data_IF_865706319272
#
_entry.id   IF_865706319272
#
_cell.length_a   1.000
_cell.length_b   1.000
_cell.length_c   1.000
_cell.angle_alpha   90.00
_cell.angle_beta   90.00
_cell.angle_gamma   90.00
#
_symmetry.space_group_name_H-M   'P 1'
#
loop_
_entity.id
_entity.type
_entity.pdbx_description
1 polymer ?
#
# COMPACT_ATOMS: atom_id res chain seq x y z
N UNK A 1 31.94 -66.30 18.18
CA UNK A 1 30.35 -66.15 17.46
C UNK A 1 30.60 -64.66 16.92
N UNK A 2 30.63 -65.07 15.37
CA UNK A 2 30.82 -63.70 14.46
C UNK A 2 29.89 -63.55 13.82
N UNK A 3 29.35 -62.29 14.44
CA UNK A 3 27.95 -61.68 13.84
C UNK A 3 28.18 -61.01 12.38
N UNK A 4 27.56 -61.50 11.27
CA UNK A 4 27.20 -60.76 10.13
C UNK A 4 26.35 -59.25 10.06
N UNK A 5 27.25 -58.69 9.40
CA UNK A 5 26.48 -57.33 8.84
C UNK A 5 26.04 -57.79 7.63
N UNK A 6 24.48 -57.55 7.21
CA UNK A 6 23.85 -57.93 6.05
C UNK A 6 23.76 -56.17 5.49
N UNK A 7 24.03 -55.53 4.63
CA UNK A 7 23.99 -54.12 4.08
C UNK A 7 23.30 -54.60 3.21
N UNK A 8 21.72 -53.69 3.43
CA UNK A 8 20.57 -53.83 2.37
C UNK A 8 20.78 -52.66 1.36
N UNK A 9 21.39 -53.25 0.62
CA UNK A 9 21.71 -52.55 -0.77
C UNK A 9 20.34 -51.47 -1.39
N UNK A 10 19.80 -50.64 -1.44
CA UNK A 10 18.67 -50.01 -2.28
C UNK A 10 19.10 -49.23 -3.23
N UNK A 11 19.06 -49.84 -4.08
CA UNK A 11 19.33 -49.40 -5.85
C UNK A 11 17.85 -48.60 -5.62
N UNK A 12 18.08 -47.10 -6.10
CA UNK A 12 16.96 -46.47 -6.70
C UNK A 12 17.12 -46.31 -8.31
N UNK A 13 16.10 -46.88 -8.54
CA UNK A 13 15.78 -46.85 -10.51
C UNK A 13 15.50 -45.88 -10.42
N UNK A 14 16.04 -44.80 -11.50
CA UNK A 14 15.25 -43.80 -11.67
C UNK A 14 14.81 -44.44 -13.18
N UNK A 15 13.22 -44.34 -13.18
CA UNK A 15 12.59 -44.36 -14.83
C UNK A 15 12.95 -43.01 -15.10
N UNK A 16 13.66 -43.15 -16.60
CA UNK A 16 13.67 -41.95 -17.18
C UNK A 16 12.72 -41.90 -18.33
N UNK A 17 11.91 -41.50 -18.26
CA UNK A 17 10.88 -41.45 -19.09
C UNK A 17 11.73 -40.19 -19.94
N UNK A 18 11.19 -40.53 -21.54
CA UNK A 18 11.87 -39.63 -22.40
C UNK A 18 10.90 -38.49 -22.30
N UNK A 19 11.54 -36.94 -22.25
CA UNK A 19 10.96 -36.30 -22.54
C UNK A 19 11.00 -35.64 -23.79
N UNK A 20 9.42 -35.55 -24.41
CA UNK A 20 9.27 -35.43 -25.68
C UNK A 20 9.31 -33.91 -25.83
N UNK A 21 10.55 -33.56 -26.81
CA UNK A 21 10.78 -32.49 -27.03
C UNK A 21 9.91 -31.91 -27.94
N UNK A 22 8.70 -31.03 -26.92
CA UNK A 22 7.53 -30.10 -28.45
C UNK A 22 8.53 -28.59 -28.34
N UNK A 23 8.69 -28.84 -29.92
CA UNK A 23 9.36 -27.20 -30.26
C UNK A 23 8.45 -26.85 -29.92
N UNK A 24 8.79 -25.60 -28.86
CA UNK A 24 8.28 -24.33 -28.24
C UNK A 24 8.62 -23.23 -29.36
N UNK A 25 7.47 -22.74 -29.76
CA UNK A 25 7.49 -21.30 -30.36
C UNK A 25 8.09 -20.18 -29.22
N UNK A 26 9.74 -19.85 -29.65
CA UNK A 26 10.37 -19.40 -28.83
C UNK A 26 9.99 -17.93 -28.68
N UNK A 27 9.00 -17.35 -29.57
CA UNK A 27 8.09 -16.22 -29.21
C UNK A 27 7.15 -15.96 -28.54
N UNK A 28 6.37 -16.77 -28.66
CA UNK A 28 5.38 -17.11 -27.71
C UNK A 28 5.57 -17.66 -26.45
N UNK A 29 6.70 -18.19 -26.22
CA UNK A 29 7.19 -18.66 -24.84
C UNK A 29 8.29 -17.48 -24.13
N UNK A 30 8.95 -16.74 -24.88
CA UNK A 30 9.45 -15.59 -24.07
C UNK A 30 8.55 -14.22 -23.55
N UNK A 31 7.44 -14.28 -24.75
CA UNK A 31 6.40 -12.97 -24.45
C UNK A 31 5.51 -13.49 -23.29
N UNK A 32 5.52 -14.86 -23.10
CA UNK A 32 4.72 -15.15 -21.28
C UNK A 32 5.97 -15.31 -20.20
N UNK A 33 7.03 -15.12 -20.27
CA UNK A 33 7.71 -15.10 -19.61
C UNK A 33 8.06 -13.68 -18.89
N UNK A 34 8.38 -13.20 -19.94
CA UNK A 34 8.36 -11.61 -19.49
C UNK A 34 7.34 -10.79 -19.26
N UNK A 35 5.79 -11.28 -19.67
CA UNK A 35 4.86 -11.05 -18.86
C UNK A 35 4.76 -11.67 -17.74
N UNK A 36 5.52 -12.93 -16.94
CA UNK A 36 5.48 -13.18 -15.40
C UNK A 36 6.24 -12.95 -14.46
N UNK A 37 7.47 -11.88 -14.97
CA UNK A 37 8.19 -11.33 -14.23
C UNK A 37 7.82 -9.95 -13.46
N UNK A 38 6.80 -10.63 -12.77
CA UNK A 38 6.34 -9.08 -11.47
C UNK A 38 8.35 -8.73 -10.90
N UNK A 39 8.41 -7.94 -11.82
CA UNK A 39 9.17 -7.26 -10.96
C UNK A 39 8.98 -6.08 -10.05
N UNK A 40 9.33 -6.81 -8.51
CA UNK A 40 8.29 -5.97 -7.51
C UNK A 40 9.07 -4.74 -7.56
N UNK A 41 8.16 -3.55 -7.63
CA UNK A 41 8.36 -2.08 -7.67
C UNK A 41 9.70 -1.93 -6.25
N UNK A 42 10.76 -1.32 -6.24
CA UNK A 42 11.60 -0.75 -5.62
C UNK A 42 10.66 -0.35 -3.79
N UNK A 43 10.68 -0.49 -2.95
CA UNK A 43 9.97 -0.42 -1.83
C UNK A 43 11.37 0.54 -1.06
N UNK A 44 10.31 1.36 0.03
CA UNK A 44 11.30 1.34 1.25
C UNK A 44 10.03 1.60 2.54
N UNK A 45 10.60 1.02 3.32
CA UNK A 45 9.97 0.63 4.47
C UNK A 45 10.44 1.94 5.73
N UNK A 46 9.22 2.26 6.26
CA UNK A 46 9.36 3.66 7.20
C UNK A 46 8.82 2.49 8.60
N UNK A 47 9.54 2.48 9.56
CA UNK A 47 8.54 1.83 10.92
C UNK A 47 8.76 2.64 11.75
N UNK A 48 6.95 2.90 12.34
CA UNK A 48 6.49 3.85 13.22
C UNK A 48 6.70 3.59 14.32
N UNK A 49 8.29 3.70 14.91
CA UNK A 49 8.29 3.18 16.01
C UNK A 49 8.01 4.45 16.90
N UNK A 50 6.98 3.89 18.05
CA UNK A 50 6.63 5.11 18.82
C UNK A 50 5.98 6.43 19.26
N UNK A 51 5.12 7.12 19.49
CA UNK A 51 4.43 8.82 19.85
C UNK A 51 3.23 9.13 19.26
N UNK A 52 2.61 7.83 18.37
CA UNK A 52 1.39 8.32 17.71
C UNK A 52 -0.06 7.54 18.57
N UNK A 53 -0.90 8.14 18.58
CA UNK A 53 -2.07 7.52 19.02
C UNK A 53 -2.54 6.34 18.78
N UNK A 54 -2.84 5.84 17.88
CA UNK A 54 -3.22 4.89 17.19
C UNK A 54 -4.46 5.25 16.16
N UNK A 55 -4.91 6.48 15.96
CA UNK A 55 -5.73 7.19 15.48
C UNK A 55 -5.64 7.18 13.97
N UNK A 56 -6.71 7.26 13.39
CA UNK A 56 -6.69 7.59 11.85
C UNK A 56 -7.51 8.51 12.23
N UNK A 57 -7.28 9.76 11.63
CA UNK A 57 -8.19 11.01 11.19
C UNK A 57 -8.18 11.33 9.84
N UNK A 58 -8.99 12.50 9.89
CA UNK A 58 -9.22 12.73 8.48
C UNK A 58 -9.27 14.49 8.00
N UNK A 59 -9.51 14.91 6.60
CA UNK A 59 -9.31 16.12 6.03
C UNK A 59 -10.42 15.93 4.75
N UNK A 60 -11.20 17.43 4.78
CA UNK A 60 -11.67 17.62 3.44
C UNK A 60 -11.23 17.70 2.27
N UNK A 61 -11.53 16.57 1.47
CA UNK A 61 -10.60 16.91 0.34
C UNK A 61 -11.14 18.46 -0.58
N UNK A 62 -11.97 19.61 -0.16
CA UNK A 62 -12.33 20.74 -0.39
C UNK A 62 -11.29 21.40 -0.06
N UNK A 63 -10.47 21.55 1.29
CA UNK A 63 -9.37 22.13 1.59
C UNK A 63 -8.22 22.31 0.80
N UNK A 64 -8.14 20.84 -0.53
CA UNK A 64 -7.44 21.12 -1.57
C UNK A 64 -7.78 22.45 -2.50
N UNK A 65 -7.27 23.62 -2.65
CA UNK A 65 -8.25 24.76 -3.15
C UNK A 65 -7.28 24.96 -4.76
N UNK A 66 -6.08 25.12 -4.19
CA UNK A 66 -4.72 25.68 -5.50
C UNK A 66 -5.04 24.26 -6.99
N UNK A 67 -5.85 25.10 -7.48
CA UNK A 67 -6.49 24.15 -9.24
C UNK A 67 -4.84 23.81 -9.53
N UNK A 68 -3.46 24.38 -9.54
CA UNK A 68 -2.33 24.24 -10.01
C UNK A 68 -1.85 23.36 -10.22
N UNK A 69 -1.88 22.86 -8.60
CA UNK A 69 -1.21 21.24 -7.85
C UNK A 69 -1.69 20.24 -7.77
N UNK A 70 -0.54 19.02 -8.20
CA UNK A 70 -0.82 17.54 -8.14
C UNK A 70 -2.04 17.27 -7.42
N UNK A 71 -2.03 17.90 -5.90
CA UNK A 71 -3.03 17.34 -4.92
C UNK A 71 -4.24 17.61 -5.73
N UNK A 72 -5.01 18.97 -5.96
CA UNK A 72 -6.13 19.47 -7.01
C UNK A 72 -6.22 18.01 -8.14
N UNK A 73 -4.84 18.28 -8.93
CA UNK A 73 -5.51 17.14 -9.90
C UNK A 73 -5.56 16.00 -9.63
N UNK A 74 -4.88 15.41 -8.46
CA UNK A 74 -5.23 13.96 -8.27
C UNK A 74 -6.90 13.93 -7.67
N UNK A 75 -7.01 14.71 -7.01
CA UNK A 75 -8.70 14.92 -6.04
C UNK A 75 -9.68 15.09 -7.64
N UNK A 76 -9.27 15.29 -8.48
CA UNK A 76 -10.00 15.30 -9.80
C UNK A 76 -10.53 14.00 -10.57
N UNK A 77 -9.18 12.86 -10.66
CA UNK A 77 -9.90 11.93 -10.92
C UNK A 77 -10.15 10.85 -9.82
N UNK A 78 -10.17 11.54 -8.64
CA UNK A 78 -10.40 10.59 -7.22
C UNK A 78 -12.60 10.16 -7.27
N UNK A 79 -12.64 9.22 -6.99
CA UNK A 79 -13.78 8.99 -6.57
C UNK A 79 -13.99 9.11 -5.02
N UNK A 80 -15.34 9.25 -4.49
CA UNK A 80 -15.66 9.02 -3.18
C UNK A 80 -16.68 7.89 -3.05
N UNK A 81 -16.48 7.11 -1.83
CA UNK A 81 -17.03 5.46 -1.95
C UNK A 81 -18.29 5.86 -0.97
N UNK A 82 -18.84 4.54 -0.83
CA UNK A 82 -20.11 5.00 0.35
C UNK A 82 -20.04 5.18 1.72
N UNK A 83 -18.49 5.38 2.00
CA UNK A 83 -18.42 5.58 3.55
C UNK A 83 -17.58 7.13 3.43
N UNK A 84 -17.60 7.85 2.92
CA UNK A 84 -17.53 9.38 2.07
C UNK A 84 -15.49 9.46 2.17
N UNK A 85 -14.65 8.20 2.10
CA UNK A 85 -13.86 8.11 1.80
C UNK A 85 -13.24 8.61 0.03
N UNK A 86 -12.06 9.59 -0.20
CA UNK A 86 -11.67 9.66 -1.42
C UNK A 86 -10.73 8.52 -2.00
N UNK A 87 -10.76 8.00 -3.40
CA UNK A 87 -10.19 7.14 -3.42
C UNK A 87 -9.30 7.30 -5.30
N UNK A 88 -8.56 6.66 -5.31
CA UNK A 88 -8.24 5.92 -7.17
C UNK A 88 -7.82 4.59 -6.59
N UNK A 89 -8.27 3.83 -8.12
CA UNK A 89 -7.77 2.30 -8.05
C UNK A 89 -8.32 1.69 -6.83
N UNK A 90 -8.86 1.54 -5.80
CA UNK A 90 -9.10 1.56 -4.47
C UNK A 90 -7.87 1.65 -3.32
N UNK A 91 -7.37 2.59 -3.68
CA UNK A 91 -6.29 3.13 -2.49
C UNK A 91 -6.88 4.30 -2.70
N UNK A 92 -6.96 4.05 -0.92
CA UNK A 92 -7.15 5.61 -0.07
C UNK A 92 -6.39 6.83 -0.26
N UNK A 93 -6.71 8.12 -0.79
CA UNK A 93 -6.32 9.04 -0.79
C UNK A 93 -5.75 9.65 0.56
N UNK A 94 -4.78 9.92 1.09
CA UNK A 94 -4.23 10.37 2.16
C UNK A 94 -3.10 11.69 2.28
N UNK A 95 -3.57 12.35 3.35
CA UNK A 95 -1.90 13.52 3.16
C UNK A 95 -0.90 12.90 4.37
N UNK A 96 0.21 13.35 4.37
CA UNK A 96 1.44 12.74 4.98
C UNK A 96 2.73 13.80 5.21
N UNK A 97 3.02 13.04 6.48
CA UNK A 97 4.20 14.39 6.81
C UNK A 97 5.41 14.61 5.98
N UNK A 98 6.16 15.87 5.82
CA UNK A 98 7.35 15.88 4.80
C UNK A 98 8.00 14.57 5.19
N UNK A 99 8.39 13.92 6.46
CA UNK A 99 9.73 12.93 6.42
C UNK A 99 9.31 11.71 5.59
N UNK A 100 8.59 11.90 4.78
CA UNK A 100 8.53 10.34 4.27
C UNK A 100 8.99 10.84 3.03
N UNK A 101 9.53 12.08 2.62
CA UNK A 101 10.22 12.21 1.27
C UNK A 101 9.04 11.97 -0.10
N UNK A 102 7.55 11.37 0.35
CA UNK A 102 6.93 10.84 -0.78
C UNK A 102 6.22 11.86 -1.60
N UNK A 103 6.33 12.20 -2.69
CA UNK A 103 5.75 13.14 -3.57
C UNK A 103 3.92 12.68 -3.68
N UNK A 104 2.62 13.50 -4.35
CA UNK A 104 1.88 13.03 -4.40
C UNK A 104 1.47 12.45 -5.68
N UNK A 105 0.38 11.23 -5.66
CA UNK A 105 0.34 10.37 -6.16
C UNK A 105 1.31 9.02 -6.08
N UNK A 106 2.28 9.09 -5.13
CA UNK A 106 2.59 7.59 -4.95
C UNK A 106 2.55 6.95 -4.24
N UNK A 107 2.09 5.50 -4.22
CA UNK A 107 1.81 4.23 -3.69
C UNK A 107 2.09 3.85 -2.75
N UNK A 108 1.45 3.04 -1.58
CA UNK A 108 1.95 3.15 -0.65
C UNK A 108 1.40 2.07 0.40
N UNK A 109 1.56 1.15 1.22
CA UNK A 109 0.59 0.33 1.91
C UNK A 109 0.74 0.86 3.57
N UNK A 110 -0.02 1.33 4.30
CA UNK A 110 0.13 1.34 5.57
C UNK A 110 0.00 -0.23 6.13
N UNK A 111 0.69 -0.46 7.18
CA UNK A 111 0.74 -1.94 7.81
C UNK A 111 0.44 -1.68 9.37
N UNK A 112 -0.66 -2.51 9.76
CA UNK A 112 -1.05 -2.47 11.41
C UNK A 112 -0.04 -3.40 12.22
N UNK A 113 -0.39 -3.30 13.77
CA UNK A 113 0.24 -3.76 14.44
C UNK A 113 -0.67 -5.64 14.46
N UNK A 114 -1.77 -5.37 13.71
CA UNK A 114 -3.06 -6.48 13.61
C UNK A 114 -2.25 -7.18 12.52
N UNK A 115 -1.67 -7.31 11.56
CA UNK A 115 -1.54 -7.35 10.12
C UNK A 115 -2.17 -6.67 9.35
N UNK A 116 -3.17 -5.65 9.36
CA UNK A 116 -4.33 -5.72 7.85
C UNK A 116 -3.45 -4.70 7.33
N UNK A 117 -4.12 -4.22 6.51
CA UNK A 117 -3.01 -3.61 5.13
C UNK A 117 -4.01 -2.18 4.97
N UNK A 118 -4.01 -1.15 4.80
CA UNK A 118 -4.25 -0.12 4.29
C UNK A 118 -3.75 0.26 2.70
N UNK A 119 -4.52 -0.05 1.81
CA UNK A 119 -3.52 0.43 0.62
C UNK A 119 -4.07 2.15 0.36
N UNK A 120 -2.99 2.23 0.30
CA UNK A 120 -2.77 4.24 -0.22
C UNK A 120 -2.12 4.95 -0.99
N UNK A 121 -2.76 6.01 -1.16
CA UNK A 121 -1.50 6.98 -1.95
C UNK A 121 -1.68 8.34 -1.79
N UNK A 122 -0.70 8.91 -1.97
CA UNK A 122 -0.25 10.55 -1.38
C UNK A 122 -1.17 11.26 -1.99
N UNK A 123 -2.25 11.68 -1.43
CA UNK A 123 -3.19 12.65 -1.68
C UNK A 123 -2.57 13.96 -1.19
N UNK A 124 -2.30 14.72 -0.57
CA UNK A 124 -1.64 15.58 0.00
C UNK A 124 -0.24 15.38 0.97
N UNK A 125 0.40 16.37 1.09
CA UNK A 125 1.51 16.54 2.16
C UNK A 125 1.30 17.56 3.08
N UNK A 126 1.45 17.38 4.36
CA UNK A 126 0.97 18.15 5.53
C UNK A 126 2.18 19.43 5.37
N UNK A 127 1.71 20.28 5.91
CA UNK A 127 2.93 21.62 6.22
C UNK A 127 3.19 21.21 7.73
N UNK A 128 4.82 21.29 7.72
CA UNK A 128 5.67 20.71 9.03
C UNK A 128 4.56 21.57 10.80
N UNK A 129 4.15 22.71 10.18
CA UNK A 129 3.64 23.31 11.49
C UNK A 129 2.11 22.20 11.68
N UNK A 130 1.79 21.42 11.06
CA UNK A 130 0.54 20.76 11.07
C UNK A 130 0.64 19.02 11.58
N UNK A 131 2.39 19.35 11.63
CA UNK A 131 2.74 18.01 12.04
C UNK A 131 3.46 17.67 13.33
N UNK A 132 3.70 16.70 13.90
CA UNK A 132 4.69 16.58 15.29
C UNK A 132 6.39 16.70 14.53
N UNK A 133 7.15 17.04 15.95
CA UNK A 133 8.69 17.93 15.56
C UNK A 133 9.46 16.56 14.45
N UNK A 134 9.21 15.34 14.61
CA UNK A 134 9.41 14.55 13.24
C UNK A 134 9.29 14.52 12.13
N UNK A 135 7.97 15.09 12.11
CA UNK A 135 7.35 15.67 10.58
C UNK A 135 6.61 14.19 10.17
N UNK A 136 6.15 13.46 10.53
CA UNK A 136 5.77 12.22 10.60
C UNK A 136 4.07 12.09 11.23
N UNK A 137 3.70 12.45 12.09
CA UNK A 137 2.50 12.36 12.33
C UNK A 137 1.91 13.72 12.82
N UNK A 138 0.22 13.67 12.58
CA UNK A 138 0.03 14.67 12.44
C UNK A 138 0.44 15.35 13.92
N UNK A 139 0.17 16.73 14.03
CA UNK A 139 0.33 17.53 15.46
C UNK A 139 -0.52 17.31 16.27
N UNK A 140 -1.71 16.65 16.51
CA UNK A 140 -2.62 15.33 17.65
C UNK A 140 -2.10 14.57 17.78
N UNK A 141 -1.05 13.38 16.93
CA UNK A 141 -0.32 12.31 17.17
C UNK A 141 -1.16 10.88 16.30
N UNK A 142 -2.26 11.68 15.34
CA UNK A 142 -3.03 10.77 14.63
C UNK A 142 -1.46 9.83 14.03
N UNK A 143 -1.66 8.34 13.49
CA UNK A 143 -0.77 8.04 12.65
C UNK A 143 -1.01 7.72 11.03
N UNK A 144 -2.28 8.31 10.51
CA UNK A 144 -2.88 8.31 9.24
C UNK A 144 -4.06 9.46 9.11
N UNK A 145 -4.05 10.49 8.29
CA UNK A 145 -4.73 11.38 7.48
C UNK A 145 -5.38 11.08 6.27
N UNK A 146 -7.02 10.30 6.29
CA UNK A 146 -7.52 10.20 5.39
C UNK A 146 -7.95 11.34 4.47
N UNK A 147 -8.34 11.62 3.32
CA UNK A 147 -9.05 12.49 2.75
C UNK A 147 -10.24 12.57 2.20
N UNK A 148 -11.06 12.47 2.62
CA UNK A 148 -12.80 12.33 2.57
C UNK A 148 -13.43 13.43 2.19
N UNK A 149 -15.09 13.21 1.50
CA UNK A 149 -15.86 14.29 1.30
C UNK A 149 -16.99 14.30 2.60
N UNK A 150 -16.38 15.12 3.02
CA UNK A 150 -16.99 15.66 4.73
C UNK A 150 -19.03 15.58 4.49
N UNK A 151 -19.71 15.71 3.35
CA UNK A 151 -21.05 15.75 2.98
C UNK A 151 -21.38 14.17 2.93
N UNK A 152 -20.74 13.15 2.93
CA UNK A 152 -20.38 11.91 2.52
C UNK A 152 -20.17 11.11 3.60
N UNK A 153 -19.56 11.56 4.35
CA UNK A 153 -18.82 10.91 4.92
C UNK A 153 -19.62 10.06 6.46
N UNK A 154 -18.92 8.64 7.16
CA UNK A 154 -20.04 8.40 8.02
C UNK A 154 -20.34 9.20 9.14
N UNK A 155 -21.34 9.01 9.79
CA UNK A 155 -21.84 9.79 10.79
C UNK A 155 -21.02 9.65 11.97
N UNK A 156 -20.91 9.03 12.38
CA UNK A 156 -19.72 8.09 13.17
C UNK A 156 -18.11 8.77 13.22
N UNK A 157 -17.62 8.23 12.23
CA UNK A 157 -16.42 8.95 11.93
C UNK A 157 -16.47 10.69 12.05
N UNK A 158 -17.32 11.41 11.69
CA UNK A 158 -18.09 12.56 11.74
C UNK A 158 -17.39 12.84 13.44
N UNK A 159 -17.89 12.40 13.98
CA UNK A 159 -18.51 12.56 15.72
C UNK A 159 -16.89 12.38 16.26
N UNK A 160 -16.58 10.92 15.95
CA UNK A 160 -15.62 10.59 16.95
C UNK A 160 -13.99 11.14 16.43
N UNK A 161 -14.12 11.90 15.45
CA UNK A 161 -12.88 11.75 14.19
C UNK A 161 -12.06 10.99 14.34
N UNK A 162 -12.17 9.51 14.28
CA UNK A 162 -11.48 8.55 14.02
C UNK A 162 -12.51 7.36 12.38
N UNK A 163 -11.53 7.47 11.50
CA UNK A 163 -11.79 6.85 10.97
C UNK A 163 -11.81 4.68 11.21
N UNK A 164 -10.80 4.79 12.62
CA UNK A 164 -11.19 3.31 12.81
C UNK A 164 -12.10 2.82 13.78
N UNK A 165 -13.14 4.00 14.45
CA UNK A 165 -14.54 4.10 15.05
C UNK A 165 -15.39 3.35 13.76
N UNK A 166 -15.15 3.41 12.31
CA UNK A 166 -16.53 1.97 11.32
C UNK A 166 -15.63 1.03 11.11
N UNK A 167 -14.80 0.86 10.72
CA UNK A 167 -14.05 -0.26 10.14
C UNK A 167 -12.80 -1.16 11.62
N UNK A 168 -13.92 -2.12 11.95
CA UNK A 168 -12.84 -3.02 13.40
C UNK A 168 -11.40 -3.09 12.52
N UNK A 169 -11.48 -3.57 11.43
CA UNK A 169 -9.66 -4.40 11.29
C UNK A 169 -8.94 -3.36 10.84
N UNK A 170 -9.31 -1.85 11.47
CA UNK A 170 -8.34 -0.68 11.32
C UNK A 170 -8.41 -0.56 13.02
N UNK A 171 -8.72 -1.20 14.03
CA UNK A 171 -8.66 -0.11 15.01
C UNK A 171 -7.55 -1.15 15.85
N UNK A 172 -6.24 -0.70 15.08
CA UNK A 172 -4.98 -1.33 15.71
C UNK A 172 -4.10 -0.08 15.36
N UNK A 173 -2.79 -0.20 16.01
CA UNK A 173 -1.65 1.07 15.56
C UNK A 173 -1.06 0.60 14.54
N UNK A 174 -0.55 1.93 13.47
CA UNK A 174 0.22 1.62 12.46
C UNK A 174 2.10 1.33 12.46
N UNK A 175 1.95 0.34 11.94
CA UNK A 175 3.42 -0.67 12.13
C UNK A 175 4.07 0.22 11.48
N UNK A 176 4.19 -0.15 9.98
CA UNK A 176 5.35 0.69 9.22
C UNK A 176 4.48 1.14 7.93
N UNK A 177 4.81 2.09 6.84
CA UNK A 177 4.71 2.32 5.97
C UNK A 177 5.57 1.74 4.97
N UNK A 178 4.58 1.27 4.33
CA UNK A 178 5.96 0.70 2.68
C UNK A 178 5.51 1.29 1.55
N UNK A 179 6.18 2.38 1.04
CA UNK A 179 6.40 3.10 -0.03
C UNK A 179 7.02 2.62 -1.00
N UNK A 180 6.05 2.47 -2.32
CA UNK A 180 6.47 1.61 -3.90
C UNK A 180 7.17 2.91 -4.66
N UNK A 181 8.24 2.46 -5.27
CA UNK A 181 9.17 3.44 -6.32
C UNK A 181 7.81 3.31 -7.77
N UNK A 182 6.32 3.40 -7.19
CA UNK A 182 5.10 4.01 -8.28
C UNK A 182 4.36 4.73 -7.99
N UNK A 183 4.37 6.12 -8.78
CA UNK A 183 3.97 7.50 -8.77
C UNK A 183 2.85 7.29 -10.45
N UNK A 184 1.56 7.33 -9.30
CA UNK A 184 0.34 7.33 -10.90
C UNK A 184 0.18 8.55 -11.40
N UNK A 185 0.48 9.74 -10.91
CA UNK A 185 0.31 10.78 -11.79
C UNK A 185 1.40 10.90 -13.06
N UNK A 186 2.67 10.38 -12.88
CA UNK A 186 3.91 10.37 -13.49
C UNK A 186 3.72 8.71 -14.39
N UNK A 187 2.79 8.02 -13.88
CA UNK A 187 2.73 6.75 -14.92
C UNK A 187 1.36 6.71 -15.96
N UNK A 188 0.60 7.30 -15.62
CA UNK A 188 -0.97 7.49 -16.49
C UNK A 188 -2.04 6.57 -15.79
N UNK A 189 -2.87 6.50 -16.15
CA UNK A 189 -3.97 6.17 -16.34
C UNK A 189 -4.24 4.66 -16.78
N UNK A 190 -2.92 4.25 -17.98
CA UNK A 190 -3.23 3.11 -18.87
C UNK A 190 -2.68 2.29 -18.53
N UNK A 191 -1.58 2.09 -17.02
CA UNK A 191 -0.64 1.42 -17.01
C UNK A 191 -0.30 0.38 -15.84
N UNK A 192 -1.65 0.92 -14.62
CA UNK A 192 -2.43 0.45 -13.82
C UNK A 192 -2.86 -0.74 -13.65
N UNK A 193 -3.02 -1.45 -13.84
CA UNK A 193 -4.16 -2.82 -13.83
C UNK A 193 -3.35 -3.71 -12.64
N UNK A 194 -3.19 -3.38 -11.41
CA UNK A 194 -2.70 -3.50 -10.02
C UNK A 194 -3.73 -4.53 -9.28
#
# INVERSE_FOLDING_TARGET
>A
MKKKFIILLFTLGMLLTPIKSQAYDTNAGFTSMVNNIQIEPLKKEYHLINGHNGMKTFMSYTAITDKTSNQYALQQMAYTDEMGFRKINNRYCVAIGTAFEAPVGQIFNVELDNGEIIPCIVGDIKDDKDTDASNVFTSQGCCLEFIVDIPRLDGIIKTLGDCSSKCDEWNSSCFQYVIYDINYLEKGEDKWNG
#
